data_IF_795268515559
#
_entry.id   IF_795268515559
#
_cell.length_a   1.000
_cell.length_b   1.000
_cell.length_c   1.000
_cell.angle_alpha   90.00
_cell.angle_beta   90.00
_cell.angle_gamma   90.00
#
_symmetry.space_group_name_H-M   'P 1'
#
loop_
_entity.id
_entity.type
_entity.pdbx_description
1 polymer ?
#
# COMPACT_ATOMS: atom_id res chain seq x y z
N UNK A 1 0.41 9.52 21.66
CA UNK A 1 -0.06 8.61 20.49
C UNK A 1 0.45 8.94 19.22
N UNK A 2 1.39 8.37 18.32
CA UNK A 2 2.00 8.77 17.54
C UNK A 2 1.86 7.94 16.72
N UNK A 3 1.24 8.42 15.27
CA UNK A 3 1.20 7.47 14.22
C UNK A 3 2.05 8.13 12.48
N UNK A 4 2.17 7.52 11.94
CA UNK A 4 3.16 7.40 10.73
C UNK A 4 2.30 6.79 9.24
N UNK A 5 2.13 7.82 8.36
CA UNK A 5 1.22 7.26 7.42
C UNK A 5 2.66 7.11 6.03
N UNK A 6 2.83 6.10 5.23
CA UNK A 6 3.50 5.95 4.06
C UNK A 6 3.01 5.75 3.28
N UNK A 7 3.01 6.40 1.64
CA UNK A 7 2.85 6.34 1.18
C UNK A 7 3.42 5.90 -0.45
N UNK A 8 3.39 5.36 -1.14
CA UNK A 8 4.06 4.83 -2.50
C UNK A 8 3.70 5.74 -3.95
N UNK A 9 4.21 5.88 -4.62
CA UNK A 9 3.84 6.83 -5.91
C UNK A 9 3.44 5.54 -7.16
N UNK A 10 2.54 5.39 -7.36
CA UNK A 10 2.40 4.26 -8.73
C UNK A 10 2.52 3.09 -8.32
N UNK A 11 3.16 2.06 -7.27
CA UNK A 11 2.98 0.62 -6.69
C UNK A 11 1.80 -0.10 -7.25
N UNK A 12 1.82 -0.78 -7.35
CA UNK A 12 0.83 -1.74 -7.80
C UNK A 12 0.29 -2.77 -6.66
N UNK A 13 0.06 -3.51 -6.30
CA UNK A 13 -0.33 -4.13 -5.04
C UNK A 13 -0.20 -5.67 -5.67
N UNK A 14 -0.13 -5.63 -6.62
CA UNK A 14 0.13 -6.94 -8.09
C UNK A 14 1.78 -7.63 -7.41
N UNK A 15 2.52 -6.58 -7.47
CA UNK A 15 3.73 -7.07 -6.90
C UNK A 15 4.35 -6.86 -5.61
N UNK A 16 3.35 -7.06 -4.72
CA UNK A 16 3.66 -7.13 -2.80
C UNK A 16 3.49 -8.75 -2.51
N UNK A 17 4.28 -9.08 -1.82
CA UNK A 17 4.37 -10.48 -1.48
C UNK A 17 2.62 -10.99 -1.08
N UNK A 18 2.05 -9.81 0.02
CA UNK A 18 0.73 -10.02 0.53
C UNK A 18 -0.12 -10.19 -0.05
N UNK A 19 0.12 -9.73 -1.49
CA UNK A 19 -1.30 -10.44 -2.31
C UNK A 19 -0.66 -11.11 -3.19
N UNK A 20 0.08 -11.73 -3.01
CA UNK A 20 0.50 -13.08 -3.42
C UNK A 20 1.86 -13.17 -4.61
N UNK A 21 2.55 -11.99 -4.67
CA UNK A 21 3.87 -11.66 -5.73
C UNK A 21 4.66 -12.73 -5.25
N UNK A 22 5.75 -14.09 -5.89
CA UNK A 22 6.41 -14.45 -5.74
C UNK A 22 7.90 -14.19 -6.52
N UNK A 23 7.77 -12.79 -7.10
CA UNK A 23 8.66 -12.47 -7.70
C UNK A 23 9.56 -11.78 -7.28
N UNK A 24 9.22 -11.18 -6.20
CA UNK A 24 9.68 -9.55 -5.57
C UNK A 24 10.34 -9.79 -4.04
N UNK A 25 11.08 -9.66 -3.87
CA UNK A 25 11.54 -9.65 -3.08
C UNK A 25 11.15 -8.29 -1.62
N UNK A 26 10.16 -8.68 -0.95
CA UNK A 26 10.00 -7.29 -0.16
C UNK A 26 9.61 -8.05 1.29
N UNK A 27 10.37 -8.31 2.31
CA UNK A 27 10.42 -9.20 3.51
C UNK A 27 10.03 -8.17 4.24
N UNK A 28 9.62 -6.94 4.19
CA UNK A 28 9.21 -5.48 5.57
C UNK A 28 7.60 -5.53 5.03
N UNK A 29 7.31 -6.40 3.52
CA UNK A 29 5.88 -5.94 3.90
C UNK A 29 5.08 -7.04 3.96
N UNK A 30 6.20 -8.34 3.90
CA UNK A 30 5.03 -9.59 4.70
C UNK A 30 5.47 -9.20 5.99
N UNK A 31 6.67 -8.64 6.80
CA UNK A 31 6.74 -8.93 7.92
C UNK A 31 5.81 -7.38 8.33
N UNK A 32 5.34 -6.71 7.84
CA UNK A 32 3.77 -6.04 8.09
C UNK A 32 2.70 -6.56 7.98
N UNK A 33 2.47 -7.41 7.11
CA UNK A 33 1.27 -8.36 6.92
C UNK A 33 1.16 -8.77 8.05
N UNK A 34 1.98 -9.39 8.32
CA UNK A 34 1.96 -10.89 10.02
C UNK A 34 1.47 -9.70 10.66
N UNK A 35 1.23 -8.36 10.91
CA UNK A 35 1.07 -7.51 12.03
C UNK A 35 0.30 -6.49 12.17
N UNK A 36 -0.43 -6.49 10.86
CA UNK A 36 -1.45 -5.82 10.31
C UNK A 36 -2.10 -6.37 9.68
N UNK A 37 -3.29 -5.56 9.58
CA UNK A 37 -4.97 -5.86 8.54
C UNK A 37 -4.37 -5.16 7.28
N UNK A 38 -4.39 -6.28 6.13
CA UNK A 38 -4.41 -6.21 4.69
C UNK A 38 -5.71 -5.95 4.33
N UNK A 39 -5.66 -4.98 3.44
CA UNK A 39 -7.28 -4.64 2.84
C UNK A 39 -6.74 -5.19 1.07
N UNK A 40 -8.05 -6.12 0.85
CA UNK A 40 -7.99 -6.45 -1.00
C UNK A 40 -8.59 -5.44 -1.36
N UNK A 41 -9.48 -4.37 -0.80
CA UNK A 41 -10.15 -3.66 -1.65
C UNK A 41 -10.57 -2.11 -1.43
N UNK A 42 -9.41 -1.66 -1.59
CA UNK A 42 -8.54 -0.26 -1.01
C UNK A 42 -8.35 0.63 -2.51
N UNK A 43 -9.41 1.19 -2.94
CA UNK A 43 -9.62 1.98 -4.00
C UNK A 43 -8.96 3.44 -3.81
N UNK A 44 -8.36 4.09 -4.44
CA UNK A 44 -8.45 5.22 -4.92
C UNK A 44 -9.05 6.28 -5.22
N UNK A 45 -9.28 7.55 -4.50
CA UNK A 45 -10.39 8.55 -4.61
C UNK A 45 -10.20 9.13 -5.90
N UNK A 46 -8.77 9.12 -6.50
CA UNK A 46 -9.04 10.06 -7.95
C UNK A 46 -7.52 9.31 -8.96
N UNK A 47 -7.51 9.55 -10.21
CA UNK A 47 -6.40 9.71 -10.35
C UNK A 47 -5.80 10.36 -11.39
N UNK A 48 -4.75 11.68 -11.86
CA UNK A 48 -3.68 11.38 -11.74
C UNK A 48 -2.81 11.35 -9.81
N UNK A 49 -1.66 11.64 -9.46
CA UNK A 49 -1.16 11.52 -8.18
C UNK A 49 -1.05 12.74 -7.26
N UNK A 50 -1.19 14.16 -8.29
CA UNK A 50 -1.74 15.12 -7.48
C UNK A 50 -3.09 15.33 -6.99
N UNK A 51 -4.38 15.03 -7.45
CA UNK A 51 -5.48 15.29 -6.77
C UNK A 51 -5.48 14.03 -5.94
N UNK A 52 -4.75 13.51 -6.11
CA UNK A 52 -5.00 11.80 -4.58
C UNK A 52 -4.64 12.27 -3.60
N UNK A 53 -3.46 12.80 -3.62
CA UNK A 53 -2.45 13.34 -2.25
C UNK A 53 -3.96 14.82 -1.54
N UNK A 54 -4.35 15.42 -2.57
CA UNK A 54 -5.44 16.25 -1.95
C UNK A 54 -6.69 15.89 -0.78
N UNK A 55 -6.87 14.86 -1.39
CA UNK A 55 -8.25 14.39 -0.94
C UNK A 55 -8.31 13.59 0.31
N UNK A 56 -7.14 12.86 0.52
CA UNK A 56 -6.76 12.52 1.90
C UNK A 56 -6.93 12.80 3.60
N UNK A 57 -8.26 13.85 3.55
CA UNK A 57 -8.49 14.35 4.63
C UNK A 57 -9.51 13.69 4.86
#
# INVERSE_FOLDING_TARGET
MKAVMVMFDSLNRRFLPPYGCRDVVAPNFERLAERTVTFDNSYVGSMPCMPVRLRLR
#
